data_IF_699494929709
#
_entry.id   IF_699494929709
#
_cell.length_a   1.000
_cell.length_b   1.000
_cell.length_c   1.000
_cell.angle_alpha   90.00
_cell.angle_beta   90.00
_cell.angle_gamma   90.00
#
_symmetry.space_group_name_H-M   'P 1'
#
loop_
_entity.id
_entity.type
_entity.pdbx_description
1 polymer ?
#
# COMPACT_ATOMS: atom_id res chain seq x y z
N UNK A 1 -0.78 20.86 -4.40
CA UNK A 1 -0.87 20.93 -3.20
C UNK A 1 -0.21 18.74 -2.96
N UNK A 2 -1.16 18.17 -3.44
CA UNK A 2 -0.72 16.75 -2.78
C UNK A 2 0.70 16.37 -2.59
N UNK A 3 1.38 16.90 -4.24
CA UNK A 3 2.42 16.20 -4.05
C UNK A 3 3.90 16.73 -3.28
N UNK A 4 3.61 17.91 -2.59
CA UNK A 4 4.03 18.28 -1.44
C UNK A 4 3.99 17.89 0.09
N UNK A 5 2.93 17.10 0.22
CA UNK A 5 2.61 16.39 1.05
C UNK A 5 3.20 15.21 1.07
N UNK A 6 2.91 14.40 -0.10
CA UNK A 6 3.51 12.85 -0.30
C UNK A 6 4.82 12.53 0.38
N UNK A 7 5.85 14.03 0.41
CA UNK A 7 7.37 14.04 0.45
C UNK A 7 7.76 14.01 2.23
N UNK A 8 6.83 14.27 3.29
CA UNK A 8 6.71 14.25 4.61
C UNK A 8 5.65 13.25 5.16
N UNK A 9 4.75 12.37 4.52
CA UNK A 9 4.04 11.31 4.68
C UNK A 9 4.84 10.52 5.28
N UNK A 10 4.16 9.31 6.66
CA UNK A 10 4.88 8.17 7.02
C UNK A 10 3.84 7.49 6.69
N UNK A 11 4.48 5.69 7.13
CA UNK A 11 3.99 4.87 6.72
C UNK A 11 2.30 4.44 6.97
N UNK A 12 2.09 5.17 8.09
CA UNK A 12 0.40 5.41 8.43
C UNK A 12 0.00 6.57 7.35
N UNK A 13 0.09 7.37 7.00
CA UNK A 13 -0.39 8.12 6.15
C UNK A 13 -0.43 7.37 5.03
N UNK A 14 0.30 7.08 4.51
CA UNK A 14 0.21 6.62 2.90
C UNK A 14 -0.52 5.42 2.97
N UNK A 15 -0.67 4.64 4.39
CA UNK A 15 -1.35 3.30 4.36
C UNK A 15 -2.91 3.72 4.28
N UNK A 16 -3.16 4.57 5.16
CA UNK A 16 -4.54 5.37 5.48
C UNK A 16 -4.74 5.97 4.07
N UNK A 17 -4.47 6.48 3.24
CA UNK A 17 -4.58 7.55 2.37
C UNK A 17 -5.13 6.56 1.25
N UNK A 18 -4.27 5.50 0.60
CA UNK A 18 -4.37 4.25 0.06
C UNK A 18 -5.99 3.89 0.00
N UNK A 19 -5.56 3.38 1.38
CA UNK A 19 -7.19 2.55 1.94
C UNK A 19 -8.40 3.97 1.77
N UNK A 20 -8.95 4.96 2.12
CA UNK A 20 -9.56 5.86 1.69
C UNK A 20 -9.69 5.85 1.03
N UNK A 21 -9.09 6.29 -0.38
CA UNK A 21 -9.17 5.74 -1.84
C UNK A 21 -10.06 4.88 -2.51
N UNK A 22 -9.62 3.41 -1.87
CA UNK A 22 -9.91 2.54 -2.22
C UNK A 22 -11.73 2.15 -1.58
N UNK A 23 -11.78 2.79 -0.37
CA UNK A 23 -12.93 2.39 0.31
C UNK A 23 -14.06 3.72 0.22
N UNK A 24 -13.75 4.44 -0.94
CA UNK A 24 -14.20 5.96 -1.09
C UNK A 24 -14.79 5.26 -3.02
N UNK A 25 -13.69 4.08 -3.28
CA UNK A 25 -13.84 3.47 -4.67
C UNK A 25 -13.74 4.58 -5.47
N UNK A 26 -12.44 5.56 -5.44
CA UNK A 26 -12.11 6.99 -6.11
C UNK A 26 -11.03 6.54 -6.38
N UNK A 27 -10.07 7.00 -7.88
CA UNK A 27 -9.13 6.99 -8.45
C UNK A 27 -8.26 8.35 -7.65
N UNK A 28 -7.37 8.54 -7.41
CA UNK A 28 -6.29 10.21 -6.79
C UNK A 28 -6.59 10.62 -8.06
N UNK A 29 -6.27 11.44 -8.48
CA UNK A 29 -5.72 11.92 -9.77
C UNK A 29 -4.37 11.77 -9.80
N UNK A 30 -3.62 11.84 -11.60
CA UNK A 30 -3.00 11.30 -11.88
C UNK A 30 -1.34 11.70 -10.85
N UNK A 31 -1.57 13.03 -10.11
CA UNK A 31 -0.33 13.69 -9.81
C UNK A 31 -0.46 13.20 -8.30
N UNK A 32 -1.28 12.69 -7.59
CA UNK A 32 -1.85 12.25 -6.47
C UNK A 32 -1.17 10.94 -6.48
N UNK A 33 -2.00 9.98 -7.62
CA UNK A 33 -1.59 9.11 -7.40
C UNK A 33 -0.08 8.91 -7.27
N UNK A 34 0.99 9.23 -8.05
CA UNK A 34 2.11 9.44 -8.82
C UNK A 34 2.96 9.72 -7.14
N UNK A 35 2.75 10.78 -6.88
CA UNK A 35 2.95 10.94 -5.67
C UNK A 35 2.70 10.06 -4.50
N UNK A 36 1.90 9.28 -4.00
CA UNK A 36 1.15 8.22 -3.31
C UNK A 36 2.45 6.76 -3.88
N UNK A 37 2.36 6.81 -5.13
CA UNK A 37 3.31 5.60 -5.24
C UNK A 37 5.15 6.10 -4.94
N UNK A 38 5.42 7.33 -5.19
CA UNK A 38 6.48 7.39 -4.89
C UNK A 38 6.67 7.89 -3.13
N UNK A 39 5.46 7.73 -2.73
CA UNK A 39 5.67 8.05 -0.93
C UNK A 39 5.41 6.20 -0.42
N UNK A 40 5.18 5.49 -1.23
CA UNK A 40 4.98 3.91 -1.01
C UNK A 40 6.22 3.28 -0.89
N UNK A 41 7.04 3.68 -2.12
CA UNK A 41 8.12 3.03 -1.89
C UNK A 41 9.38 3.61 -1.13
N UNK A 42 9.19 4.28 -0.76
CA UNK A 42 10.59 5.23 0.22
C UNK A 42 9.70 5.23 1.56
N UNK A 43 8.27 4.44 1.96
CA UNK A 43 8.22 4.53 3.13
C UNK A 43 8.03 2.88 3.69
N UNK A 44 8.09 2.09 2.92
CA UNK A 44 8.09 0.62 2.79
C UNK A 44 8.31 -0.06 3.84
N UNK A 45 9.48 0.04 3.85
CA UNK A 45 10.46 -0.60 4.87
C UNK A 45 9.77 -0.29 6.37
N UNK A 46 9.72 0.32 6.30
CA UNK A 46 9.01 1.20 7.73
C UNK A 46 7.90 0.97 8.16
N UNK A 47 7.17 0.28 7.07
CA UNK A 47 5.52 -0.15 7.28
C UNK A 47 5.57 -1.44 8.21
N UNK A 48 4.29 -0.95 9.33
CA UNK A 48 3.88 -2.07 9.97
C UNK A 48 2.62 -3.23 9.44
N UNK A 49 2.55 -4.42 10.13
CA UNK A 49 1.42 -5.64 9.84
C UNK A 49 0.56 -4.83 9.03
N UNK A 50 -0.37 -3.52 9.62
CA UNK A 50 -1.53 -3.20 9.39
C UNK A 50 -1.18 -2.26 7.85
N UNK A 51 -0.30 -1.23 8.08
CA UNK A 51 0.58 -0.29 6.90
C UNK A 51 0.09 -0.96 5.81
N UNK A 52 0.87 -2.11 5.63
CA UNK A 52 1.77 -2.98 4.44
C UNK A 52 0.56 -3.26 3.81
N UNK A 53 -0.14 -4.09 4.92
CA UNK A 53 -1.67 -4.70 3.90
C UNK A 53 -2.78 -4.22 4.19
N UNK A 54 -3.02 -2.87 4.29
CA UNK A 54 -3.78 -1.94 4.59
C UNK A 54 -3.52 -1.34 2.35
N UNK A 55 -2.21 -1.31 2.47
CA UNK A 55 -1.60 -0.46 1.17
C UNK A 55 -1.56 -1.70 -0.04
N UNK A 56 -1.56 -2.79 0.18
CA UNK A 56 -1.71 -4.01 -0.89
C UNK A 56 -3.21 -4.22 -0.94
N UNK A 57 -3.90 -4.12 -0.01
CA UNK A 57 -5.23 -4.45 -0.15
C UNK A 57 -6.18 -3.36 -0.85
N UNK A 58 -5.56 -1.83 -0.79
CA UNK A 58 -6.20 -0.60 -1.36
C UNK A 58 -5.59 -0.74 -2.73
N UNK A 59 -4.36 -1.18 -3.12
CA UNK A 59 -3.72 -1.10 -4.59
C UNK A 59 -4.74 -2.06 -5.16
N UNK A 60 -4.76 -3.20 -4.85
CA UNK A 60 -6.09 -4.52 -5.02
C UNK A 60 -7.55 -4.15 -5.47
N UNK A 61 -8.39 -3.22 -4.42
CA UNK A 61 -9.36 -2.98 -4.30
C UNK A 61 -9.63 -2.03 -5.73
N UNK A 62 -8.80 -0.56 -5.60
CA UNK A 62 -8.68 -0.07 -7.03
C UNK A 62 -7.99 -0.80 -8.32
N UNK A 63 -7.71 -2.26 -8.45
CA UNK A 63 -7.08 -2.51 -9.62
C UNK A 63 -5.90 -1.83 -10.03
N UNK A 64 -4.99 -1.36 -9.27
CA UNK A 64 -3.60 -0.65 -9.66
C UNK A 64 -2.69 -0.98 -9.02
N UNK A 65 -1.78 -2.01 -9.66
CA UNK A 65 -0.86 -2.50 -9.49
C UNK A 65 0.61 -1.44 -8.97
N UNK A 66 1.18 -1.56 -7.98
CA UNK A 66 2.44 -0.96 -7.44
C UNK A 66 3.75 -1.13 -8.64
N UNK A 67 4.30 0.15 -8.74
CA UNK A 67 5.74 -0.40 -9.43
C UNK A 67 6.34 -1.35 -9.07
N UNK A 68 6.95 -2.35 -9.92
CA UNK A 68 7.52 -3.30 -9.40
C UNK A 68 8.65 -3.14 -8.51
N UNK A 69 9.40 -1.96 -8.00
CA UNK A 69 10.39 -1.83 -6.91
C UNK A 69 9.59 -1.41 -5.44
N UNK A 70 8.36 -1.22 -6.03
CA UNK A 70 7.66 -0.86 -4.87
C UNK A 70 7.10 -2.04 -3.92
N UNK A 71 6.39 -2.71 -5.08
CA UNK A 71 5.98 -3.76 -5.04
C UNK A 71 7.07 -5.11 -4.34
N UNK A 72 8.42 -4.96 -4.75
CA UNK A 72 9.75 -5.94 -4.17
C UNK A 72 9.89 -4.90 -2.55
N UNK A 73 9.70 -3.79 -2.35
CA UNK A 73 10.01 -3.37 -1.36
C UNK A 73 8.77 -3.89 -0.16
N UNK A 74 7.61 -3.83 -0.84
CA UNK A 74 6.46 -4.36 0.27
C UNK A 74 6.15 -5.74 0.26
N UNK A 75 6.49 -6.98 -0.66
CA UNK A 75 7.03 -8.20 -0.30
C UNK A 75 8.00 -8.32 0.84
N UNK A 76 9.00 -7.89 0.44
CA UNK A 76 10.25 -7.65 1.57
C UNK A 76 9.59 -7.25 2.80
N UNK A 77 8.50 -6.39 2.79
CA UNK A 77 8.38 -5.58 4.34
C UNK A 77 6.90 -6.50 4.66
N UNK A 78 6.26 -7.75 3.88
CA UNK A 78 5.28 -8.20 4.17
C UNK A 78 5.81 -9.39 4.72
N UNK A 79 7.23 -9.87 4.42
CA UNK A 79 7.49 -11.32 4.88
C UNK A 79 8.21 -10.99 6.03
N UNK A 80 8.84 -9.61 6.29
CA UNK A 80 9.52 -9.43 7.74
C UNK A 80 8.59 -8.99 8.88
N UNK A 81 7.13 -8.74 8.62
CA UNK A 81 6.20 -8.25 9.37
C UNK A 81 5.20 -9.55 9.54
N UNK A 82 5.36 -10.88 8.69
CA UNK A 82 4.29 -11.79 8.60
C UNK A 82 3.89 -12.53 10.40
N UNK A 83 4.63 -12.67 11.05
CA UNK A 83 4.72 -13.13 12.18
C UNK A 83 4.06 -12.01 12.75
N UNK A 84 4.01 -10.76 13.00
CA UNK A 84 3.13 -9.91 13.73
C UNK A 84 1.87 -9.52 13.12
N UNK A 85 1.13 -10.48 12.19
CA UNK A 85 -0.12 -10.31 11.15
C UNK A 85 -0.72 -10.86 12.36
N UNK A 86 -2.40 -10.35 12.62
CA UNK A 86 -3.43 -11.02 13.17
C UNK A 86 -3.94 -11.51 11.73
N UNK A 87 -5.21 -12.15 11.76
CA UNK A 87 -6.33 -12.98 10.99
C UNK A 87 -6.50 -12.00 9.59
N UNK A 88 -6.98 -10.62 10.54
CA UNK A 88 -7.38 -9.94 9.54
C UNK A 88 -6.10 -9.12 8.51
N UNK A 89 -5.01 -9.17 8.83
CA UNK A 89 -3.50 -8.95 8.01
C UNK A 89 -3.36 -9.79 6.98
N UNK A 90 -3.38 -11.26 7.61
CA UNK A 90 -2.90 -11.96 6.45
C UNK A 90 -4.13 -12.22 5.64
N UNK A 91 -5.50 -11.99 5.81
CA UNK A 91 -6.19 -12.37 5.01
C UNK A 91 -6.43 -11.38 3.68
N UNK A 92 -6.35 -9.98 4.44
CA UNK A 92 -6.10 -8.56 3.22
C UNK A 92 -4.82 -9.05 2.22
N UNK A 93 -3.77 -9.42 3.10
CA UNK A 93 -2.74 -9.81 2.24
C UNK A 93 -3.06 -10.66 1.28
N UNK A 94 -3.41 -11.85 1.53
CA UNK A 94 -3.63 -13.00 0.94
C UNK A 94 -4.36 -12.88 -0.58
N UNK A 95 -5.54 -11.82 -0.23
CA UNK A 95 -6.48 -11.57 -0.83
C UNK A 95 -6.20 -10.52 -1.86
N UNK A 96 -5.32 -9.42 -1.40
CA UNK A 96 -4.64 -8.59 -2.38
C UNK A 96 -3.81 -9.31 -3.28
N UNK A 97 -2.93 -10.23 -2.95
CA UNK A 97 -1.86 -10.91 -3.90
C UNK A 97 -2.85 -11.68 -4.74
N UNK A 98 -3.87 -12.43 -4.60
CA UNK A 98 -4.42 -12.97 -5.48
C UNK A 98 -5.52 -12.28 -6.51
N UNK A 99 -5.67 -10.92 -6.03
CA UNK A 99 -6.65 -10.39 -6.51
C UNK A 99 -5.59 -9.11 -8.02
N UNK A 100 -4.45 -9.19 -6.95
CA UNK A 100 -3.35 -8.53 -8.38
C UNK A 100 -2.47 -9.71 -8.95
N UNK A 101 -2.63 -10.66 -8.89
CA UNK A 101 -1.91 -12.12 -9.91
C UNK A 101 -0.70 -12.21 -9.50
N UNK A 102 -0.26 -12.19 -8.23
CA UNK A 102 0.42 -12.23 -7.59
C UNK A 102 1.07 -13.29 -6.73
N UNK A 103 0.36 -14.21 -7.14
CA UNK A 103 0.52 -15.85 -6.30
C UNK A 103 1.92 -16.59 -6.90
#
# INVERSE_FOLDING_TARGET
AAGRMAQNMNSQDVANLVWGYATLRRMPGDNTRTALETAAGRVAQGMNPQDVTNLIWGCATLGRMPGNSTWAALETTAGRVAQDMNSQNVANLIWGYATLGRM
#
